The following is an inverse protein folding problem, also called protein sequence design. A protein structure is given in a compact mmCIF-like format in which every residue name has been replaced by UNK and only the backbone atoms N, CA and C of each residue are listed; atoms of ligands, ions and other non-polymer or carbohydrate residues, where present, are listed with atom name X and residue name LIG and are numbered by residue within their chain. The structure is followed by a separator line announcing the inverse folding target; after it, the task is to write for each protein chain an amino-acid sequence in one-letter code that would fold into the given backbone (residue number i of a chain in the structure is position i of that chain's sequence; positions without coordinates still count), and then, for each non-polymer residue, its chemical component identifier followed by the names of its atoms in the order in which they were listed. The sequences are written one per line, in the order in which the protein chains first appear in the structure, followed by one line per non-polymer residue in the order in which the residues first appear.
data_IF_164393527863
#
_entry.id   IF_164393527863
#
_cell.length_a   1.000
_cell.length_b   1.000
_cell.length_c   1.000
_cell.angle_alpha   90.00
_cell.angle_beta   90.00
_cell.angle_gamma   90.00
#
_symmetry.space_group_name_H-M   'P 1'
#
loop_
_entity.id
_entity.type
_entity.pdbx_description
1 polymer ?
#
# COMPACT_ATOMS: atom_id res chain seq x y z
N UNK A 1 -24.67 11.53 25.43
CA UNK A 1 -23.32 12.10 25.07
C UNK A 1 -23.72 13.57 24.17
N UNK A 2 -23.51 13.96 24.39
CA UNK A 2 -23.34 16.00 24.13
C UNK A 2 -22.47 15.62 22.45
N UNK A 3 -22.96 16.09 20.98
CA UNK A 3 -22.26 15.91 20.40
C UNK A 3 -21.04 16.97 20.24
N UNK A 4 -19.60 15.62 20.25
CA UNK A 4 -18.12 16.72 20.20
C UNK A 4 -18.74 17.43 19.11
N UNK A 5 -18.07 18.73 19.37
CA UNK A 5 -17.51 19.45 18.26
C UNK A 5 -17.48 19.07 16.76
N UNK A 6 -17.38 18.50 15.73
CA UNK A 6 -16.62 17.83 14.84
C UNK A 6 -15.84 19.15 14.40
N UNK A 7 -14.55 18.05 14.47
CA UNK A 7 -13.21 18.55 14.07
C UNK A 7 -13.55 19.58 12.61
N UNK A 8 -12.98 20.84 12.35
CA UNK A 8 -13.20 21.38 11.09
C UNK A 8 -12.59 20.51 9.33
N UNK A 9 -11.44 19.49 10.30
CA UNK A 9 -10.67 18.60 8.88
C UNK A 9 -12.36 17.56 8.63
N UNK A 10 -12.82 16.88 9.56
CA UNK A 10 -13.84 16.06 9.23
C UNK A 10 -14.96 16.45 8.47
N UNK A 11 -15.54 18.01 8.47
CA UNK A 11 -16.30 18.37 7.97
C UNK A 11 -15.57 18.85 5.81
N UNK A 12 -14.34 18.87 6.14
CA UNK A 12 -13.74 18.90 4.78
C UNK A 12 -13.84 18.07 4.23
N UNK A 13 -13.08 16.90 4.82
CA UNK A 13 -13.02 15.48 4.01
C UNK A 13 -14.50 15.13 3.60
N UNK A 14 -16.10 15.43 4.78
CA UNK A 14 -16.86 15.07 3.97
C UNK A 14 -17.53 15.26 2.79
N UNK A 15 -17.14 16.69 2.90
CA UNK A 15 -17.38 17.60 1.93
C UNK A 15 -16.65 16.99 0.42
N UNK A 16 -15.83 16.51 0.50
CA UNK A 16 -14.60 15.87 -0.49
C UNK A 16 -15.37 14.87 -1.41
N UNK A 17 -16.02 14.03 -0.14
CA UNK A 17 -17.17 12.62 -0.48
C UNK A 17 -18.42 13.29 -1.46
N UNK A 18 -19.52 14.04 -0.55
CA UNK A 18 -20.96 14.89 -1.22
C UNK A 18 -20.90 15.77 -1.28
N UNK A 19 -19.85 16.73 -1.82
CA UNK A 19 -20.18 18.10 -2.84
C UNK A 19 -18.66 18.57 -3.33
N UNK A 20 -18.64 19.88 -3.58
CA UNK A 20 -18.03 20.92 -4.70
C UNK A 20 -16.39 20.27 -5.20
N UNK A 21 -15.88 19.57 -3.92
CA UNK A 21 -14.23 19.01 -4.62
C UNK A 21 -14.79 17.61 -4.90
N UNK A 22 -15.74 17.41 -6.22
CA UNK A 22 -15.24 16.24 -6.82
C UNK A 22 -13.88 15.46 -7.93
N UNK A 23 -12.49 16.63 -7.38
CA UNK A 23 -11.30 16.11 -7.98
C UNK A 23 -10.51 16.22 -6.93
N UNK A 24 -10.40 15.31 -6.35
CA UNK A 24 -9.63 14.80 -5.26
C UNK A 24 -8.99 13.16 -5.46
N UNK A 25 -7.59 12.89 -5.41
CA UNK A 25 -7.27 11.73 -5.07
C UNK A 25 -6.93 11.30 -3.56
N UNK A 26 -7.67 10.18 -3.23
CA UNK A 26 -7.28 9.53 -1.99
C UNK A 26 -6.14 8.64 -2.07
N UNK A 27 -4.97 8.57 -1.58
CA UNK A 27 -3.69 7.96 -1.60
C UNK A 27 -3.15 7.55 0.08
N UNK A 28 -3.44 6.34 0.13
CA UNK A 28 -3.00 5.72 1.26
C UNK A 28 -1.37 5.39 0.76
N UNK A 29 -0.60 5.19 1.89
CA UNK A 29 0.62 5.03 1.66
C UNK A 29 1.09 4.15 2.82
N UNK A 30 1.68 3.23 2.99
CA UNK A 30 2.02 2.79 3.91
C UNK A 30 3.87 1.94 3.86
N UNK A 31 4.35 1.68 4.56
CA UNK A 31 6.32 1.23 4.18
C UNK A 31 6.55 0.18 5.10
N UNK A 32 6.79 -0.54 4.70
CA UNK A 32 7.42 -2.09 5.45
C UNK A 32 9.30 -1.47 5.78
N UNK A 33 9.65 -1.48 6.85
CA UNK A 33 11.09 -1.04 7.06
C UNK A 33 11.63 -2.07 8.24
N UNK A 34 13.05 -1.80 8.56
CA UNK A 34 13.83 -2.21 9.34
C UNK A 34 15.08 -1.66 9.54
N UNK A 35 15.91 -1.80 11.15
CA UNK A 35 17.16 -1.76 11.14
C UNK A 35 17.77 -3.35 10.90
N UNK A 36 18.73 -2.47 9.66
CA UNK A 36 19.48 -3.40 8.96
C UNK A 36 20.77 -3.81 10.68
N UNK A 37 21.64 -4.81 10.33
CA UNK A 37 22.53 -5.31 11.42
C UNK A 37 23.93 -3.72 11.84
N UNK A 38 24.01 -3.23 10.62
CA UNK A 38 24.77 -1.96 10.61
C UNK A 38 23.76 -0.76 11.08
N UNK A 39 22.80 -0.82 12.01
CA UNK A 39 22.12 -0.06 12.53
C UNK A 39 21.03 1.36 11.48
N UNK A 40 21.47 1.23 10.13
CA UNK A 40 21.06 1.80 9.18
C UNK A 40 19.91 1.36 8.99
N UNK A 41 18.62 2.23 8.75
CA UNK A 41 17.33 2.16 9.04
C UNK A 41 17.05 1.73 7.24
N UNK A 42 16.44 0.69 6.85
CA UNK A 42 16.25 0.63 5.54
C UNK A 42 14.66 0.11 5.22
N UNK A 43 13.87 1.02 4.16
CA UNK A 43 12.33 0.19 3.47
C UNK A 43 12.72 -0.86 2.56
N UNK A 44 12.02 -1.80 2.96
CA UNK A 44 11.99 -3.14 1.89
C UNK A 44 10.66 -2.99 0.77
N UNK A 45 9.62 -2.31 1.66
CA UNK A 45 7.90 -2.39 0.81
C UNK A 45 7.55 -1.11 0.87
N UNK A 46 7.14 -0.79 -0.16
CA UNK A 46 6.13 0.39 -0.13
C UNK A 46 5.05 0.01 -0.91
N UNK A 47 3.84 0.57 -0.60
CA UNK A 47 3.36 0.59 -1.49
C UNK A 47 2.26 2.43 -1.30
N UNK A 48 1.24 2.28 -2.49
CA UNK A 48 0.42 3.23 -3.06
C UNK A 48 -0.76 2.54 -2.97
N UNK A 49 -1.76 2.60 -2.71
CA UNK A 49 -3.58 2.59 -2.84
C UNK A 49 -4.18 4.09 -2.69
N UNK A 50 -4.89 3.76 -4.42
CA UNK A 50 -5.51 5.35 -4.83
C UNK A 50 -6.53 5.16 -4.99
N UNK A 51 -7.77 6.09 -4.66
CA UNK A 51 -9.20 6.76 -4.71
C UNK A 51 -9.35 7.46 -5.69
N UNK A 52 -9.42 7.48 -6.82
CA UNK A 52 -9.46 8.88 -7.42
C UNK A 52 -11.70 9.33 -7.37
N UNK A 53 -11.71 10.07 -7.12
CA UNK A 53 -13.27 10.97 -6.68
C UNK A 53 -13.99 10.78 -7.89
N UNK A 54 -12.95 10.94 -9.32
CA UNK A 54 -13.96 10.61 -10.07
C UNK A 54 -14.49 9.67 -10.98
N UNK A 55 -13.79 8.50 -9.99
CA UNK A 55 -14.76 7.24 -10.74
C UNK A 55 -15.68 6.47 -10.20
N UNK A 56 -15.60 7.31 -8.94
CA UNK A 56 -16.82 6.98 -7.73
C UNK A 56 -18.79 7.15 -8.64
N UNK A 57 -19.40 6.27 -8.56
CA UNK A 57 -20.15 5.45 -9.49
C UNK A 57 -20.21 5.65 -11.12
N UNK A 58 -19.00 5.32 -11.32
CA UNK A 58 -18.64 5.22 -12.94
C UNK A 58 -19.34 3.57 -13.07
N UNK A 59 -20.65 3.77 -14.20
CA UNK A 59 -21.04 2.68 -15.07
C UNK A 59 -20.35 1.63 -15.07
N UNK A 60 -19.24 1.73 -15.55
CA UNK A 60 -18.54 0.28 -16.31
C UNK A 60 -17.07 0.21 -15.45
N UNK A 61 -17.06 0.73 -14.15
CA UNK A 61 -16.03 0.17 -13.37
C UNK A 61 -16.15 -0.80 -12.62
N UNK A 62 -15.95 -2.29 -12.49
CA UNK A 62 -15.55 -3.07 -11.71
C UNK A 62 -15.85 -2.31 -9.89
N UNK A 63 -16.23 -3.22 -8.97
CA UNK A 63 -15.73 -2.86 -8.06
C UNK A 63 -14.71 -3.12 -7.25
N UNK A 64 -13.99 -4.13 -7.90
CA UNK A 64 -12.74 -4.72 -7.18
C UNK A 64 -11.82 -3.30 -8.09
N UNK A 65 -11.84 -2.88 -8.98
CA UNK A 65 -11.13 -1.79 -9.89
C UNK A 65 -11.22 -0.48 -8.88
N UNK A 66 -12.04 -0.28 -8.41
CA UNK A 66 -12.69 1.46 -7.56
C UNK A 66 -10.71 1.65 -6.94
N UNK A 67 -10.35 0.84 -5.72
CA UNK A 67 -9.13 0.87 -5.39
C UNK A 67 -8.38 0.74 -6.00
N UNK A 68 -6.99 1.02 -6.61
CA UNK A 68 -5.92 0.45 -7.19
C UNK A 68 -4.45 0.63 -6.25
N UNK A 69 -3.75 -0.32 -6.03
CA UNK A 69 -2.39 -0.43 -5.22
C UNK A 69 -1.32 -0.71 -6.55
N UNK A 70 0.05 0.22 -6.07
CA UNK A 70 1.11 -0.48 -6.38
C UNK A 70 1.94 -0.64 -5.24
N UNK A 71 2.88 -1.95 -5.62
CA UNK A 71 3.32 -2.15 -4.79
C UNK A 71 5.01 -2.16 -4.89
N UNK A 72 5.94 -1.99 -4.23
CA UNK A 72 7.80 -1.75 -4.60
C UNK A 72 8.25 -2.26 -4.05
N UNK A 73 9.21 -2.78 -4.08
CA UNK A 73 10.10 -4.10 -3.20
C UNK A 73 11.57 -3.28 -3.72
N UNK A 74 12.04 -4.04 -2.14
CA UNK A 74 13.41 -3.14 -2.23
C UNK A 74 14.60 -4.12 -1.65
N UNK A 75 15.20 -4.97 -2.18
CA UNK A 75 16.36 -5.36 -1.60
C UNK A 75 16.04 -6.96 -2.28
N UNK A 76 15.98 -7.21 -3.49
CA UNK A 76 16.23 -8.84 -4.00
C UNK A 76 15.62 -9.88 -4.48
N UNK A 77 15.68 -10.25 -5.35
CA UNK A 77 14.52 -11.62 -6.06
C UNK A 77 13.72 -12.41 -4.70
N UNK A 78 14.26 -12.43 -3.25
CA UNK A 78 13.78 -13.16 -2.29
C UNK A 78 12.86 -12.43 -1.48
N UNK A 79 13.32 -11.36 -1.75
CA UNK A 79 11.86 -10.50 -1.00
C UNK A 79 11.08 -10.10 -1.82
N UNK A 80 10.69 -9.68 -3.13
CA UNK A 80 9.79 -9.68 -3.87
C UNK A 80 9.21 -10.67 -4.35
N UNK A 81 9.59 -12.13 -4.48
CA UNK A 81 9.13 -13.16 -4.22
C UNK A 81 8.39 -13.57 -3.09
N UNK A 82 8.25 -13.23 -2.02
CA UNK A 82 7.67 -12.88 -0.54
C UNK A 82 6.88 -11.82 -0.16
N UNK A 83 7.31 -10.76 -1.37
CA UNK A 83 5.83 -10.06 -1.33
C UNK A 83 5.28 -10.27 -2.45
N UNK A 84 5.32 -10.81 -3.47
CA UNK A 84 3.96 -11.31 -4.40
C UNK A 84 3.02 -12.24 -4.09
N UNK A 85 3.88 -13.54 -2.84
CA UNK A 85 3.24 -14.42 -2.46
C UNK A 85 2.01 -13.93 -1.25
N UNK A 86 2.27 -12.70 -0.81
CA UNK A 86 1.86 -11.79 0.71
C UNK A 86 0.97 -10.78 -0.41
N UNK A 87 1.28 -10.44 -0.96
CA UNK A 87 0.46 -9.27 -1.25
C UNK A 87 -1.31 -9.39 -1.60
N UNK A 88 -2.33 -9.10 -1.58
CA UNK A 88 -3.51 -9.12 -2.19
C UNK A 88 -3.80 -8.48 -2.99
N UNK A 89 -3.53 -7.48 -2.82
CA UNK A 89 -4.09 -5.99 -3.80
C UNK A 89 -2.92 -5.77 -4.72
N UNK A 90 -3.04 -5.41 -5.77
CA UNK A 90 -2.07 -4.88 -6.63
C UNK A 90 -0.89 -6.07 -7.02
N UNK A 91 0.22 -5.20 -7.59
CA UNK A 91 1.42 -5.99 -8.35
C UNK A 91 2.56 -5.48 -7.74
N UNK A 92 3.66 -6.54 -7.01
CA UNK A 92 4.88 -5.80 -6.48
C UNK A 92 5.80 -6.07 -7.70
N UNK A 93 6.59 -4.88 -8.01
CA UNK A 93 7.35 -4.36 -8.48
C UNK A 93 9.00 -4.09 -7.65
N UNK A 94 9.79 -4.75 -8.39
CA UNK A 94 11.30 -4.47 -7.76
C UNK A 94 11.66 -3.07 -7.99
N UNK A 95 12.28 -2.03 -7.22
CA UNK A 95 13.14 -1.25 -7.08
C UNK A 95 13.91 -1.36 -6.31
N UNK A 96 15.31 0.20 -6.74
CA UNK A 96 16.22 0.45 -6.67
C UNK A 96 16.26 1.25 -5.05
N UNK A 97 16.94 1.20 -4.08
CA UNK A 97 16.78 2.16 -2.73
C UNK A 97 16.70 3.74 -3.25
N UNK A 98 17.45 3.96 -4.48
CA UNK A 98 18.07 5.40 -4.51
C UNK A 98 16.86 5.88 -5.41
N UNK A 99 15.93 4.75 -5.92
CA UNK A 99 15.13 5.35 -6.68
C UNK A 99 13.35 5.20 -6.19
N UNK A 100 13.97 5.02 -5.32
CA UNK A 100 12.76 5.46 -4.02
C UNK A 100 11.83 7.10 -3.83
N UNK A 101 12.73 8.33 -3.71
CA UNK A 101 12.13 9.34 -4.02
C UNK A 101 11.33 9.32 -5.43
N UNK A 102 12.22 9.54 -6.45
CA UNK A 102 11.52 9.37 -7.76
C UNK A 102 10.51 8.45 -8.12
N UNK A 103 10.44 7.21 -7.55
CA UNK A 103 9.09 6.18 -7.48
C UNK A 103 7.88 6.52 -6.78
N UNK A 104 7.83 7.61 -6.01
CA UNK A 104 6.64 7.88 -5.14
C UNK A 104 6.25 9.18 -5.93
N UNK A 105 7.02 9.63 -6.21
CA UNK A 105 6.61 11.10 -6.81
C UNK A 105 6.40 11.24 -8.19
N UNK A 106 7.04 10.22 -8.83
CA UNK A 106 6.00 9.83 -9.98
C UNK A 106 4.53 9.06 -9.77
N UNK A 107 4.55 8.32 -9.05
CA UNK A 107 3.21 7.57 -8.56
C UNK A 107 2.35 8.74 -8.46
N UNK A 108 2.65 9.94 -7.34
CA UNK A 108 1.54 10.75 -7.07
C UNK A 108 1.32 12.15 -7.98
N UNK A 109 2.41 11.67 -9.05
CA UNK A 109 1.92 12.80 -10.21
C UNK A 109 1.28 12.76 -11.22
N UNK A 110 -0.61 12.72 -10.61
CA UNK A 110 -1.42 12.18 -11.32
C UNK A 110 -1.86 13.35 -12.56
N UNK A 111 -1.86 13.48 -13.42
CA UNK A 111 -2.09 14.56 -14.38
C UNK A 111 -3.50 14.45 -14.44
N UNK A 112 -4.00 15.75 -14.68
CA UNK A 112 -5.33 16.21 -15.08
C UNK A 112 -5.56 16.12 -16.07
N UNK A 113 -6.54 15.15 -17.21
CA UNK A 113 -6.45 14.59 -18.32
C UNK A 113 -8.03 15.40 -19.06
N UNK A 114 -8.82 15.92 -18.11
CA UNK A 114 -10.11 16.34 -18.24
C UNK A 114 -10.14 17.59 -18.87
N UNK A 115 -9.78 18.49 -18.67
CA UNK A 115 -9.78 19.66 -18.58
C UNK A 115 -9.23 20.21 -19.54
N UNK A 116 -8.90 19.02 -20.70
CA UNK A 116 -8.45 19.42 -22.12
C UNK A 116 -9.21 20.13 -23.64
N UNK A 117 -10.61 20.98 -22.86
CA UNK A 117 -11.41 21.67 -23.21
C UNK A 117 -10.59 23.51 -23.35
N UNK A 118 -9.65 23.72 -22.53
CA UNK A 118 -8.69 24.89 -22.85
C UNK A 118 -8.10 24.69 -23.85
N UNK A 119 -7.26 25.65 -24.73
CA UNK A 119 -6.48 25.96 -25.68
C UNK A 119 -5.08 25.67 -25.15
N UNK A 120 -4.16 24.98 -25.86
CA UNK A 120 -3.01 24.40 -25.47
C UNK A 120 -2.08 25.00 -24.84
N UNK A 121 -2.02 26.22 -24.36
CA UNK A 121 -1.12 27.20 -23.70
C UNK A 121 -1.48 26.51 -22.12
N UNK A 122 -1.90 25.95 -21.36
CA UNK A 122 -1.86 25.87 -19.89
C UNK A 122 -0.72 24.33 -19.60
N UNK A 123 0.09 24.78 -18.99
CA UNK A 123 1.15 23.36 -18.21
C UNK A 123 -0.29 22.64 -17.79
N UNK A 124 0.01 21.16 -18.09
CA UNK A 124 -0.90 20.16 -17.62
C UNK A 124 -0.93 20.24 -15.98
N UNK A 125 -1.96 20.25 -15.62
CA UNK A 125 -1.98 20.24 -14.09
C UNK A 125 -2.40 19.34 -13.30
N UNK A 126 -1.42 19.33 -12.22
CA UNK A 126 -1.68 17.88 -11.42
C UNK A 126 -3.04 17.87 -10.97
N UNK A 127 -3.05 16.84 -10.65
CA UNK A 127 -4.45 16.55 -9.44
C UNK A 127 -4.28 16.43 -8.05
N UNK A 128 -5.44 16.83 -7.30
CA UNK A 128 -4.75 17.35 -5.83
C UNK A 128 -5.39 15.80 -5.03
N UNK A 129 -4.32 15.99 -4.08
CA UNK A 129 -4.10 14.31 -3.30
C UNK A 129 -4.24 14.82 -1.76
N UNK A 130 -5.23 13.41 -1.15
CA UNK A 130 -5.32 13.73 0.05
C UNK A 130 -4.38 12.32 0.31
N UNK A 131 -3.44 12.57 1.05
CA UNK A 131 -2.40 11.43 1.68
C UNK A 131 -3.00 10.67 2.93
N UNK A 132 -3.56 9.71 2.99
CA UNK A 132 -4.17 9.02 4.13
C UNK A 132 -3.44 7.57 5.13
N UNK A 133 -2.97 8.07 5.80
CA UNK A 133 -1.58 7.02 6.58
C UNK A 133 -2.56 6.64 8.05
N UNK A 134 -1.63 5.17 8.26
CA UNK A 134 -2.19 4.83 9.72
C UNK A 134 -0.99 4.95 10.75
N UNK A 135 -1.29 6.39 11.84
CA UNK A 135 0.42 6.39 12.35
C UNK A 135 1.10 7.11 11.94
N UNK A 136 1.02 7.42 11.07
CA UNK A 136 1.41 8.16 9.57
C UNK A 136 2.90 8.99 9.81
N UNK A 137 3.60 9.54 11.24
CA UNK A 137 4.11 9.89 11.91
C UNK A 137 5.45 9.27 11.61
N UNK A 138 5.73 7.68 11.74
CA UNK A 138 6.46 6.67 11.66
C UNK A 138 6.80 6.97 10.08
N UNK A 139 5.68 6.80 9.48
CA UNK A 139 6.21 6.67 7.82
C UNK A 139 6.98 8.08 7.01
N UNK A 140 6.33 9.00 7.53
CA UNK A 140 6.93 10.57 7.58
C UNK A 140 8.55 10.53 7.83
N UNK A 141 8.95 10.06 9.02
CA UNK A 141 10.09 9.91 9.22
C UNK A 141 11.24 9.23 8.37
N UNK A 142 10.48 7.47 7.73
CA UNK A 142 11.54 7.31 6.79
C UNK A 142 11.21 7.69 5.43
N UNK A 143 10.88 8.52 4.94
CA UNK A 143 10.35 9.23 4.28
C UNK A 143 11.10 10.49 3.55
N UNK A 144 11.41 11.01 5.03
CA UNK A 144 12.34 12.26 5.71
C UNK A 144 14.03 11.56 5.54
N UNK A 145 14.07 10.57 5.87
CA UNK A 145 15.74 9.74 5.84
C UNK A 145 15.77 8.86 4.68
N UNK A 146 14.89 9.33 3.17
CA UNK A 146 15.35 8.98 1.82
C UNK A 146 15.12 10.30 1.19
N UNK A 147 15.24 11.50 1.93
CA UNK A 147 15.17 12.63 1.19
C UNK A 147 13.92 13.30 0.83
N UNK A 148 13.03 12.48 1.08
CA UNK A 148 11.49 12.72 0.25
C UNK A 148 10.54 13.41 1.50
N UNK A 149 10.20 14.94 1.47
CA UNK A 149 9.13 15.02 2.34
C UNK A 149 8.06 14.95 1.64
N UNK A 150 7.13 14.04 1.99
CA UNK A 150 5.62 14.64 1.34
C UNK A 150 4.41 15.44 1.34
N UNK A 151 4.77 16.48 2.47
CA UNK A 151 4.19 17.70 2.88
C UNK A 151 4.35 18.42 2.35
N UNK A 152 5.34 18.36 1.71
CA UNK A 152 5.93 19.40 0.49
C UNK A 152 5.79 19.42 -0.84
N UNK A 153 5.38 18.55 -1.56
CA UNK A 153 4.88 18.06 -2.65
C UNK A 153 4.08 18.79 -3.18
N UNK A 154 3.43 19.54 -4.04
CA UNK A 154 2.66 20.59 -4.89
C UNK A 154 1.24 20.22 -4.94
N UNK A 155 1.05 18.62 -5.22
CA UNK A 155 -0.67 18.27 -5.16
C UNK A 155 -0.80 17.76 -4.07
N UNK A 156 0.10 17.62 -2.88
CA UNK A 156 -0.49 17.09 -1.46
C UNK A 156 -1.03 18.40 -0.71
N UNK A 157 -2.48 18.10 -0.74
CA UNK A 157 -3.29 19.05 -0.39
C UNK A 157 -3.44 19.34 1.22
N UNK A 158 -3.38 17.77 1.79
CA UNK A 158 -3.64 17.25 3.12
C UNK A 158 -3.29 16.23 3.24
N UNK A 159 -2.84 15.69 4.55
CA UNK A 159 -2.29 14.67 5.37
C UNK A 159 -3.33 14.00 6.39
N UNK A 160 -3.98 13.15 6.35
CA UNK A 160 -4.56 12.46 7.11
C UNK A 160 -4.19 11.19 8.01
N UNK A 161 -4.52 11.10 9.07
CA UNK A 161 -3.61 9.74 10.04
C UNK A 161 -5.61 9.24 10.50
N UNK A 162 -5.24 8.43 10.33
CA UNK A 162 -6.67 7.45 10.31
C UNK A 162 -6.77 6.65 11.78
N UNK A 163 -5.45 6.64 12.60
CA UNK A 163 -5.42 5.89 13.98
C UNK A 163 -6.15 6.96 14.59
N UNK A 164 -5.68 8.24 14.20
CA UNK A 164 -6.02 9.69 14.85
C UNK A 164 -7.57 9.91 14.23
N UNK A 165 -8.35 9.87 13.33
CA UNK A 165 -9.36 9.67 12.99
C UNK A 165 -10.29 8.53 13.75
N UNK A 166 -9.88 7.41 13.82
CA UNK A 166 -10.57 6.29 14.66
C UNK A 166 -10.96 6.42 15.87
N UNK A 167 -9.55 7.40 16.65
CA UNK A 167 -9.58 7.88 18.16
C UNK A 167 -11.12 8.74 17.98
N UNK A 168 -10.66 9.29 17.49
CA UNK A 168 -11.87 10.44 17.05
C UNK A 168 -13.86 10.03 17.19
N UNK A 169 -13.68 9.55 16.22
CA UNK A 169 -14.94 8.61 15.53
C UNK A 169 -15.35 7.49 16.46
N UNK A 170 -14.72 6.38 16.73
CA UNK A 170 -14.79 5.16 17.60
C UNK A 170 -14.43 5.40 18.87
N UNK A 171 -13.98 6.21 19.68
CA UNK A 171 -13.47 6.66 20.68
C UNK A 171 -11.75 6.05 21.65
N UNK A 172 -11.39 4.70 20.02
CA UNK A 172 -10.14 4.22 20.35
C UNK A 172 -9.28 4.59 19.20
N UNK A 173 -8.45 4.99 19.62
CA UNK A 173 -6.99 4.94 18.77
C UNK A 173 -6.48 3.21 18.97
N UNK A 174 -5.65 2.61 17.72
CA UNK A 174 -4.79 1.58 17.56
C UNK A 174 -4.18 1.08 16.57
N UNK A 175 -3.96 0.01 16.26
CA UNK A 175 -3.37 -0.92 15.20
C UNK A 175 -4.80 -0.64 13.93
N UNK A 176 -4.38 -1.06 13.03
CA UNK A 176 -5.23 -0.81 11.47
C UNK A 176 -6.15 -1.82 11.94
N UNK A 177 -5.76 -3.18 12.59
CA UNK A 177 -6.92 -3.88 12.53
C UNK A 177 -8.14 -3.77 13.37
N UNK A 178 -7.88 -2.53 14.32
CA UNK A 178 -9.17 -2.08 15.13
C UNK A 178 -10.04 -1.73 14.37
N UNK A 179 -9.76 -0.61 13.77
CA UNK A 179 -10.83 -0.15 12.67
C UNK A 179 -11.48 -1.22 11.56
N UNK A 180 -10.37 -2.01 11.23
CA UNK A 180 -11.17 -3.08 10.51
C UNK A 180 -12.14 -4.13 11.21
N UNK A 181 -11.43 -4.56 12.26
CA UNK A 181 -12.52 -5.65 13.08
C UNK A 181 -14.15 -4.66 13.10
N UNK A 182 -14.10 -2.93 13.96
CA UNK A 182 -14.97 -2.53 14.10
C UNK A 182 -16.08 -1.99 13.03
N UNK A 183 -15.53 -2.39 11.66
CA UNK A 183 -16.60 -2.06 10.43
C UNK A 183 -16.69 -3.56 10.07
N UNK A 184 -15.85 -4.57 10.23
CA UNK A 184 -16.15 -5.86 9.24
C UNK A 184 -16.04 -6.05 8.12
N UNK A 185 -14.78 -5.28 7.84
CA UNK A 185 -13.57 -5.19 6.78
C UNK A 185 -12.64 -6.27 6.71
N UNK A 186 -12.90 -7.54 5.75
CA UNK A 186 -12.33 -8.22 5.75
C UNK A 186 -10.87 -7.98 5.00
N UNK A 187 -9.95 -8.83 5.99
CA UNK A 187 -8.20 -8.49 6.30
C UNK A 187 -7.75 -9.84 6.29
N UNK A 188 -6.42 -9.79 5.71
CA UNK A 188 -5.60 -11.14 5.62
C UNK A 188 -3.91 -10.41 5.55
N UNK A 189 -2.80 -11.54 6.03
CA UNK A 189 -2.08 -10.40 5.52
C UNK A 189 -1.38 -9.37 6.21
N UNK A 190 -1.57 -8.76 7.36
CA UNK A 190 -1.23 -7.25 7.95
C UNK A 190 0.60 -7.58 8.13
N UNK A 191 1.29 -6.55 8.02
CA UNK A 191 2.82 -6.59 7.59
C UNK A 191 3.43 -6.77 6.08
N UNK A 192 1.59 -6.28 5.24
CA UNK A 192 2.80 -6.05 3.49
C UNK A 192 2.13 -4.96 3.98
N UNK A 193 2.63 -3.72 3.05
CA UNK A 193 2.55 -2.57 2.35
C UNK A 193 2.15 -2.23 1.59
N UNK A 194 1.77 -3.39 0.87
CA UNK A 194 -0.02 -2.75 -0.07
C UNK A 194 -0.89 -4.02 0.56
N UNK A 195 -1.27 -4.29 1.58
CA UNK A 195 -2.36 -4.90 2.21
C UNK A 195 -2.74 -3.60 3.31
N UNK A 196 -1.21 -3.49 3.76
CA UNK A 196 -1.65 -2.27 4.75
C UNK A 196 -2.16 -0.59 4.28
N UNK A 197 -1.94 -0.20 3.12
CA UNK A 197 -2.16 0.89 2.52
C UNK A 197 -3.53 0.24 1.65
N UNK A 198 -3.92 -0.55 0.94
CA UNK A 198 -5.25 -0.50 0.61
C UNK A 198 -6.23 -0.97 1.50
N UNK A 199 -5.88 -1.40 3.04
CA UNK A 199 -6.95 -1.69 3.67
C UNK A 199 -7.14 -0.06 5.03
N UNK A 200 -5.85 0.17 5.18
CA UNK A 200 -5.86 1.57 5.65
C UNK A 200 -6.85 2.42 4.40
N UNK A 201 -6.91 2.48 3.25
CA UNK A 201 -7.76 3.15 2.56
C UNK A 201 -9.58 2.55 2.98
N UNK A 202 -9.84 1.36 2.36
CA UNK A 202 -10.98 0.95 3.04
C UNK A 202 -11.29 1.28 4.29
N UNK A 203 -10.34 0.97 5.82
CA UNK A 203 -11.09 1.71 6.84
C UNK A 203 -11.26 2.83 7.08
N UNK A 204 -10.44 3.87 6.05
CA UNK A 204 -10.57 5.04 6.00
C UNK A 204 -11.97 5.87 5.73
N UNK A 205 -12.32 5.17 4.01
CA UNK A 205 -13.95 5.38 3.48
C UNK A 205 -14.76 4.95 4.80
N UNK A 206 -15.02 3.82 5.37
CA UNK A 206 -15.63 3.71 6.51
C UNK A 206 -15.60 4.15 7.64
N UNK A 207 -14.73 4.83 7.93
CA UNK A 207 -14.95 6.19 9.20
C UNK A 207 -15.76 7.70 8.28
N UNK A 208 -15.18 7.79 7.42
CA UNK A 208 -15.49 8.75 6.78
C UNK A 208 -17.51 8.82 6.53
N UNK A 209 -17.59 7.42 6.07
CA UNK A 209 -19.16 6.52 5.75
C UNK A 209 -19.87 6.95 7.35
N UNK A 210 -18.97 6.70 8.31
CA UNK A 210 -20.02 6.59 9.59
C UNK A 210 -20.22 7.97 9.88
N UNK A 211 -19.27 9.05 9.34
CA UNK A 211 -19.50 10.02 10.10
C UNK A 211 -20.46 11.22 9.32
N UNK A 212 -20.62 10.60 8.19
CA UNK A 212 -21.43 11.15 7.03
C UNK A 212 -23.32 10.46 7.82
N UNK A 213 -23.23 9.43 8.42
CA UNK A 213 -24.37 9.04 8.76
C UNK A 213 -25.10 9.28 10.11
N UNK A 214 -23.45 10.09 11.27
CA UNK A 214 -24.30 10.16 12.27
C UNK A 214 -24.21 12.14 12.24
N UNK A 215 -23.52 13.14 11.64
CA UNK A 215 -24.25 14.00 11.20
C UNK A 215 -24.49 14.24 9.58
N UNK A 216 -25.59 13.94 8.89
CA UNK A 216 -26.22 14.40 7.66
C UNK A 216 -25.74 15.94 7.77
N UNK A 217 -25.31 16.24 6.75
CA UNK A 217 -24.93 17.66 6.54
C UNK A 217 -26.48 18.19 6.23
N UNK A 218 -26.73 19.80 6.33
CA UNK A 218 -28.07 19.99 6.27
C UNK A 218 -28.92 19.45 5.04
N UNK A 219 -27.80 19.29 3.89
CA UNK A 219 -28.45 19.04 2.74
C UNK A 219 -28.75 17.64 2.58
N UNK A 220 -29.11 16.41 3.59
CA UNK A 220 -28.75 15.35 3.50
C UNK A 220 -29.70 14.84 4.15
N UNK A 221 -31.09 14.67 3.13
CA UNK A 221 -32.54 14.10 3.43
C UNK A 221 -32.94 12.59 4.06
N UNK A 222 -31.91 11.70 4.26
CA UNK A 222 -31.67 10.77 5.21
C UNK A 222 -32.37 9.46 4.28
N UNK A 223 -32.91 9.49 2.89
CA UNK A 223 -32.85 8.79 1.72
C UNK A 223 -32.48 8.02 0.98
N UNK A 224 -31.52 6.70 1.59
CA UNK A 224 -29.91 6.76 1.18
C UNK A 224 -30.42 6.04 -0.28
N UNK A 225 -31.37 5.72 -0.74
CA UNK A 225 -30.81 5.25 -2.54
C UNK A 225 -31.64 5.91 -3.77
N UNK A 226 -32.30 7.39 -3.04
CA UNK A 226 -33.15 8.12 -4.17
C UNK A 226 -31.67 9.22 -4.26
N UNK A 227 -31.32 9.55 -3.20
CA UNK A 227 -30.07 10.62 -3.94
C UNK A 227 -28.45 10.30 -4.39
N UNK A 228 -27.93 10.79 -4.66
CA UNK A 228 -26.49 11.15 -5.46
C UNK A 228 -25.78 10.58 -4.37
N UNK A 229 -25.92 11.32 -3.39
CA UNK A 229 -24.89 11.31 -1.73
C UNK A 229 -25.57 9.91 -1.27
N UNK A 230 -26.71 9.35 -1.45
CA UNK A 230 -26.66 8.25 -1.05
C UNK A 230 -26.09 7.02 -1.23
N UNK A 231 -26.69 7.26 -2.85
CA UNK A 231 -25.50 6.20 -3.92
C UNK A 231 -24.39 6.40 -3.52
N UNK A 232 -23.62 7.31 -3.62
CA UNK A 232 -21.72 7.39 -2.65
C UNK A 232 -21.72 6.75 -1.64
N UNK A 233 -22.70 6.72 -0.71
CA UNK A 233 -22.22 6.23 1.03
C UNK A 233 -22.23 4.19 0.73
N UNK A 234 -23.68 4.42 -0.11
CA UNK A 234 -23.92 2.90 -0.54
C UNK A 234 -22.34 2.51 -1.21
N UNK A 235 -22.01 2.85 -1.99
CA UNK A 235 -21.03 2.88 -3.02
C UNK A 235 -19.42 2.57 -2.10
N UNK A 236 -18.93 3.46 -1.47
CA UNK A 236 -17.98 3.33 -0.30
C UNK A 236 -18.36 2.44 0.77
N UNK A 237 -19.59 2.16 1.29
CA UNK A 237 -19.76 0.85 1.98
C UNK A 237 -19.34 -0.06 1.10
N UNK A 238 -20.00 -0.46 0.16
CA UNK A 238 -19.49 -1.34 -1.03
C UNK A 238 -17.82 -1.95 -0.90
N UNK A 239 -16.98 -0.86 -1.41
CA UNK A 239 -15.55 -0.65 -1.79
C UNK A 239 -15.17 -1.12 -0.52
N UNK A 240 -15.79 -0.75 0.58
CA UNK A 240 -14.69 -0.88 1.94
C UNK A 240 -14.70 -2.27 2.18
N UNK A 241 -15.82 -3.04 2.07
CA UNK A 241 -16.32 -4.14 2.52
C UNK A 241 -16.65 -5.42 1.04
N UNK A 242 -15.65 -4.91 0.25
CA UNK A 242 -15.29 -5.98 -0.51
C UNK A 242 -14.56 -7.50 -0.06
N UNK A 243 -14.66 -8.58 -0.53
CA UNK A 243 -14.24 -9.95 -0.22
C UNK A 243 -12.96 -9.75 -0.90
N UNK A 244 -12.00 -10.81 0.16
CA UNK A 244 -10.79 -10.79 -0.58
C UNK A 244 -10.26 -11.05 -1.98
N UNK A 245 -9.77 -10.49 -2.74
CA UNK A 245 -9.15 -11.11 -3.94
C UNK A 245 -8.78 -12.59 -3.49
N UNK A 246 -9.45 -13.53 -4.80
CA UNK A 246 -8.67 -14.52 -4.78
C UNK A 246 -7.13 -15.30 -4.89
N UNK A 247 -6.57 -15.31 -4.22
CA UNK A 247 -4.90 -15.46 -4.41
C UNK A 247 -4.70 -16.62 -4.93
N UNK A 248 -5.62 -17.80 -4.92
CA UNK A 248 -4.89 -19.14 -5.70
C UNK A 248 -5.40 -18.58 -6.98
N UNK A 249 -6.26 -18.15 -7.36
CA UNK A 249 -6.40 -17.79 -8.94
C UNK A 249 -5.94 -16.69 -9.68
N UNK A 250 -5.37 -15.85 -8.53
CA UNK A 250 -4.24 -14.87 -9.01
C UNK A 250 -2.89 -15.31 -9.16
N UNK A 251 -2.15 -16.32 -8.08
CA UNK A 251 -1.44 -16.66 -8.37
C UNK A 251 -0.89 -18.00 -9.19
N UNK A 252 -1.88 -18.83 -9.92
CA UNK A 252 -2.55 -19.38 -10.85
C UNK A 252 -2.07 -18.58 -11.99
N UNK A 253 -2.32 -17.58 -12.19
CA UNK A 253 -2.34 -16.74 -13.37
C UNK A 253 -1.10 -16.02 -13.82
N UNK A 254 -0.76 -15.57 -12.17
CA UNK A 254 0.87 -15.39 -12.09
C UNK A 254 1.70 -16.73 -12.85
N UNK A 255 1.93 -18.22 -12.33
CA UNK A 255 2.62 -18.81 -12.75
C UNK A 255 2.57 -19.08 -14.32
N UNK A 256 0.95 -18.83 -14.86
CA UNK A 256 0.98 -19.09 -16.01
C UNK A 256 1.92 -18.13 -17.04
N UNK A 257 1.59 -16.88 -16.56
CA UNK A 257 2.47 -15.43 -17.35
C UNK A 257 4.17 -16.39 -17.33
N UNK A 258 4.73 -16.60 -16.34
CA UNK A 258 6.21 -16.69 -15.63
C UNK A 258 6.17 -18.42 -16.78
N UNK A 259 5.36 -19.12 -16.75
CA UNK A 259 6.05 -20.48 -18.13
C UNK A 259 6.12 -19.97 -19.07
N UNK A 260 4.83 -19.09 -19.69
CA UNK A 260 4.80 -18.49 -21.23
C UNK A 260 6.23 -17.49 -21.57
N UNK A 261 7.23 -17.04 -20.42
CA UNK A 261 8.26 -16.88 -21.04
C UNK A 261 8.41 -15.21 -20.72
N UNK A 262 6.64 -14.65 -20.69
CA UNK A 262 6.46 -13.08 -20.51
C UNK A 262 6.98 -12.46 -19.11
N UNK A 263 8.40 -12.63 -19.43
CA UNK A 263 8.92 -11.78 -18.10
C UNK A 263 7.61 -10.09 -17.80
N UNK A 264 7.77 -10.01 -17.40
CA UNK A 264 6.37 -8.91 -16.82
C UNK A 264 7.18 -7.30 -17.38
N UNK A 265 6.67 -7.30 -19.00
CA UNK A 265 7.70 -6.23 -19.22
C UNK A 265 6.70 -5.11 -19.17
N UNK A 266 6.94 -4.11 -18.13
CA UNK A 266 6.88 -3.04 -17.45
C UNK A 266 7.41 -2.21 -16.85
N UNK A 267 7.97 -1.32 -17.85
CA UNK A 267 8.93 -0.26 -17.16
C UNK A 267 10.36 -0.72 -17.33
N UNK A 268 11.02 0.19 -18.76
CA UNK A 268 12.59 0.17 -19.17
C UNK A 268 13.42 -0.55 -17.90
N UNK A 269 14.31 -2.01 -18.11
CA UNK A 269 14.56 -2.00 -16.84
C UNK A 269 15.23 -3.66 -17.46
N UNK A 270 15.78 -4.21 -17.90
CA UNK A 270 15.90 -5.54 -18.71
C UNK A 270 17.24 -5.74 -18.19
N UNK A 271 17.59 -6.49 -16.63
CA UNK A 271 18.89 -7.17 -16.66
C UNK A 271 18.09 -8.59 -16.90
N UNK A 272 18.65 -9.26 -18.15
CA UNK A 272 18.68 -10.25 -18.46
C UNK A 272 19.96 -11.26 -16.53
N UNK A 273 18.96 -12.28 -16.64
CA UNK A 273 20.12 -12.72 -15.06
C UNK A 273 19.78 -14.06 -16.34
N UNK A 274 20.64 -14.39 -17.00
CA UNK A 274 20.96 -15.58 -17.79
C UNK A 274 22.46 -16.31 -16.82
N UNK A 275 21.00 -17.63 -16.60
CA UNK A 275 21.08 -18.34 -15.35
C UNK A 275 22.54 -19.61 -16.70
N UNK A 276 23.53 -19.10 -16.36
CA UNK A 276 24.55 -20.01 -16.67
C UNK A 276 24.49 -21.60 -15.84
N UNK A 277 24.09 -22.52 -16.30
CA UNK A 277 24.10 -23.66 -15.99
C UNK A 277 25.13 -23.96 -15.41
N UNK A 278 26.28 -24.47 -14.29
CA UNK A 278 27.35 -24.93 -14.45
C UNK A 278 27.12 -26.25 -13.68
N UNK A 279 27.48 -26.99 -14.36
CA UNK A 279 27.98 -28.44 -14.18
C UNK A 279 28.10 -28.77 -12.88
N UNK A 280 27.91 -29.51 -12.75
CA UNK A 280 28.65 -30.55 -11.50
C UNK A 280 30.43 -30.97 -11.91
N UNK A 281 30.53 -30.49 -10.05
CA UNK A 281 32.06 -31.25 -9.86
C UNK A 281 31.99 -31.99 -8.59
N UNK A 282 32.18 -33.54 -8.84
CA UNK A 282 32.08 -34.26 -7.79
C UNK A 282 33.54 -33.63 -7.15
N UNK A 283 33.04 -33.98 -5.96
CA UNK A 283 34.38 -34.05 -4.70
C UNK A 283 35.40 -34.81 -5.10
N UNK A 284 36.65 -35.11 -4.71
CA UNK A 284 37.48 -35.97 -4.86
C UNK A 284 37.38 -36.68 -3.06
N UNK A 285 37.33 -37.35 -3.00
CA UNK A 285 36.94 -38.83 -2.03
C UNK A 285 38.95 -39.09 -1.83
N UNK A 286 39.40 -38.95 -0.65
CA UNK A 286 41.19 -39.18 -0.61
C UNK A 286 40.75 -40.04 0.90
N UNK A 287 40.73 -41.21 0.57
CA UNK A 287 40.78 -42.23 1.59
C UNK A 287 42.35 -42.94 1.13
N UNK A 288 43.00 -42.55 2.21
CA UNK A 288 44.02 -44.09 2.37
C UNK A 288 45.18 -43.64 3.76
N UNK A 289 44.66 -44.58 4.24
CA UNK A 289 45.20 -45.56 5.54
C UNK A 289 47.21 -45.47 5.85
N UNK A 290 47.40 -45.24 7.24
CA UNK A 290 48.14 -46.12 7.84
C UNK A 290 49.84 -45.97 7.81
N UNK A 291 50.37 -46.38 8.52
CA UNK A 291 50.66 -46.96 9.90
C UNK A 291 51.83 -46.33 10.53
N UNK A 292 52.54 -46.13 12.05
CA UNK A 292 52.72 -47.17 13.16
C UNK A 292 52.85 -46.12 13.92
N UNK A 293 52.26 -46.35 15.59
CA UNK A 293 53.04 -48.15 16.36
C UNK A 293 53.85 -47.09 17.13
N UNK A 294 53.34 -47.76 18.34
CA UNK A 294 54.47 -48.06 20.07
C UNK A 294 54.25 -46.51 20.59
N UNK A 295 53.08 -47.21 21.89
CA UNK A 295 53.17 -47.92 23.07
C UNK A 295 54.27 -47.27 24.51
N UNK A 296 53.45 -46.87 25.41
CA UNK A 296 53.81 -47.33 26.76
C UNK A 296 53.30 -45.89 27.55
N UNK A 297 52.92 -45.26 28.87
CA UNK A 297 52.75 -45.64 29.79
C UNK A 297 51.86 -45.00 31.01
N UNK A 298 51.58 -45.23 31.99
CA UNK A 298 50.61 -44.71 33.31
C UNK A 298 51.28 -44.06 33.87
N UNK A 299 51.45 -43.34 35.18
CA UNK A 299 51.64 -43.42 36.50
C UNK A 299 51.43 -41.77 37.00
N UNK A 300 50.32 -41.97 37.57
CA UNK A 300 50.35 -41.39 39.51
C UNK A 300 51.15 -40.21 39.90
N UNK A 301 50.84 -39.47 40.19
CA UNK A 301 50.77 -39.14 41.96
C UNK A 301 52.12 -37.93 41.97
N UNK A 302 52.09 -36.37 42.02
CA UNK A 302 52.04 -36.02 43.50
C UNK A 302 51.63 -34.37 43.63
#
# INVERSE_FOLDING_TARGET
MAPTKMCSDLKMLQSMFLSKYRDTIFVSIDFEGGRCKEAEFRIYEIAISMLDTRRILEQNLPLEDAITTRHFVVGGHRRLTKAVKENLFGVSEAIDAENIPATIRETLSVKDTETSSSPPSKKSKLRNIVVVGHSFHTDSQLLLEVGLDISLLPMVIKIVDTQTLAKSVLGKGGSVEYPLKAFRIPYKNLHSAANDANLTLKAFLMLIHLTLRQFPCPEFNGTVFRTEEGRKLAWLQAVARQELPDMEARNEAWRDLKAEGIGILWGSGMLDCDYMSESNVSDPVEDLVSTTGILVNASQGH
#
